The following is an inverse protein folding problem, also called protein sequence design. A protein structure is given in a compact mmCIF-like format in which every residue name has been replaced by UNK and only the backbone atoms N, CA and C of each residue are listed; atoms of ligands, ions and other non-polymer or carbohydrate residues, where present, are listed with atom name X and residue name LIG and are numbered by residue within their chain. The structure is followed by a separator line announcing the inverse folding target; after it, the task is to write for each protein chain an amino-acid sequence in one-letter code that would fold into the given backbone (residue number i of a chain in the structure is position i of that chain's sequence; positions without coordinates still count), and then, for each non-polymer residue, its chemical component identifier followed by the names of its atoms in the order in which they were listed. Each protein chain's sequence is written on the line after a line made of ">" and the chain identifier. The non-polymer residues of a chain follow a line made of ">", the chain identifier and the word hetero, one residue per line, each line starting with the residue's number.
data_IF_434148591650
#
_entry.id   IF_434148591650
#
_cell.length_a   1.000
_cell.length_b   1.000
_cell.length_c   1.000
_cell.angle_alpha   90.00
_cell.angle_beta   90.00
_cell.angle_gamma   90.00
#
_symmetry.space_group_name_H-M   'P 1'
#
loop_
_entity.id
_entity.type
_entity.pdbx_description
1 polymer ?
#
# COMPACT_ATOMS: atom_id res chain seq x y z
N UNK A 1 -0.85 -5.13 -16.21
CA UNK A 1 -0.46 -5.21 -14.72
C UNK A 1 0.45 -4.25 -14.34
N UNK A 2 1.69 -4.50 -15.06
CA UNK A 2 2.65 -3.26 -14.44
C UNK A 2 2.10 -1.86 -14.49
N UNK A 3 1.38 -1.71 -15.60
CA UNK A 3 1.19 -0.56 -16.36
C UNK A 3 -0.58 0.72 -14.68
N UNK A 4 -1.00 -0.87 -14.70
CA UNK A 4 -2.66 -0.40 -14.16
C UNK A 4 -1.16 -0.04 -12.49
N UNK A 5 -0.32 -0.61 -12.01
CA UNK A 5 0.31 -0.73 -11.15
C UNK A 5 1.04 0.30 -10.77
N UNK A 6 1.84 0.73 -11.84
CA UNK A 6 2.27 2.13 -11.53
C UNK A 6 1.47 3.43 -11.80
N UNK A 7 0.00 2.96 -12.53
CA UNK A 7 -0.88 4.33 -12.56
C UNK A 7 -1.49 4.27 -10.48
N UNK A 8 -1.62 3.18 -10.69
CA UNK A 8 -2.32 2.87 -8.90
C UNK A 8 -1.04 3.04 -7.66
N UNK A 9 0.03 3.41 -8.05
CA UNK A 9 1.61 3.65 -7.41
C UNK A 9 1.47 4.89 -7.46
N UNK A 10 1.57 5.89 -8.15
CA UNK A 10 1.23 7.49 -8.42
C UNK A 10 0.06 8.01 -7.75
N UNK A 11 -1.50 7.23 -7.80
CA UNK A 11 -2.82 7.67 -7.08
C UNK A 11 -2.42 7.37 -5.71
N UNK A 12 -2.18 6.30 -5.45
CA UNK A 12 -1.46 6.11 -3.88
C UNK A 12 -1.24 6.89 -3.08
N UNK A 13 0.00 7.31 -3.76
CA UNK A 13 0.97 8.40 -3.52
C UNK A 13 1.20 10.21 -3.31
N UNK A 14 -0.22 9.83 -4.61
CA UNK A 14 -1.15 11.57 -4.67
C UNK A 14 -2.30 11.55 -3.30
N UNK A 15 -2.73 10.44 -3.03
CA UNK A 15 -3.87 11.00 -1.97
C UNK A 15 -3.31 10.65 -0.50
N UNK A 16 -2.18 9.94 -0.07
CA UNK A 16 -1.42 9.95 1.06
C UNK A 16 -0.94 11.33 1.65
N UNK A 17 -0.33 11.84 0.52
CA UNK A 17 0.46 13.05 0.79
C UNK A 17 -0.59 14.50 0.68
N UNK A 18 -1.60 14.53 0.53
CA UNK A 18 -2.61 15.07 0.52
C UNK A 18 -2.77 15.69 1.54
N UNK A 19 -3.59 15.27 2.79
CA UNK A 19 -3.91 15.42 3.98
C UNK A 19 -3.15 15.62 4.84
N UNK A 20 -1.72 15.45 4.82
CA UNK A 20 -0.37 15.86 5.42
C UNK A 20 -0.11 17.35 5.37
N UNK A 21 -0.28 16.96 3.85
CA UNK A 21 0.41 18.83 3.73
C UNK A 21 -0.57 20.38 3.89
N UNK A 22 -2.21 19.56 3.92
CA UNK A 22 -3.27 20.70 4.37
C UNK A 22 -3.03 20.27 5.80
N UNK A 23 -2.79 19.80 6.40
CA UNK A 23 -2.41 20.01 7.83
C UNK A 23 -1.36 20.86 8.42
N UNK A 24 -0.31 20.70 7.79
CA UNK A 24 0.90 21.00 7.69
C UNK A 24 0.59 22.38 7.36
N UNK A 25 -0.18 22.98 6.18
CA UNK A 25 -0.28 23.93 6.12
C UNK A 25 -1.34 25.45 6.86
N UNK A 26 -2.35 24.29 7.38
CA UNK A 26 -3.28 24.63 9.03
C UNK A 26 -2.23 25.19 10.24
N UNK A 27 -1.84 23.89 10.24
CA UNK A 27 -0.52 24.70 11.98
C UNK A 27 0.50 25.64 11.51
N UNK A 28 0.88 26.02 10.26
CA UNK A 28 1.86 26.77 9.90
C UNK A 28 0.77 28.27 9.72
N UNK A 29 0.02 28.50 9.29
CA UNK A 29 -1.13 29.33 9.45
C UNK A 29 -1.93 29.66 10.72
N UNK A 30 -1.95 29.11 11.58
CA UNK A 30 -2.46 28.93 12.63
C UNK A 30 -1.44 29.44 13.98
N UNK A 31 -0.06 28.75 13.56
CA UNK A 31 1.08 29.18 14.01
C UNK A 31 1.37 31.09 13.83
N UNK A 32 1.54 31.19 12.84
CA UNK A 32 2.23 32.41 12.52
C UNK A 32 0.97 33.96 13.02
N UNK A 33 -0.46 33.19 12.59
CA UNK A 33 -1.82 34.19 13.66
C UNK A 33 -1.35 34.33 14.79
N UNK A 34 -1.31 33.00 15.08
CA UNK A 34 -1.38 33.25 16.79
C UNK A 34 -0.18 34.26 17.29
N UNK A 35 1.31 34.23 16.63
CA UNK A 35 2.29 35.13 16.55
C UNK A 35 2.15 36.57 16.19
N UNK A 36 1.24 36.82 15.37
CA UNK A 36 0.46 38.22 15.28
C UNK A 36 -0.12 38.91 16.00
N UNK A 37 -1.30 37.90 16.74
CA UNK A 37 -1.70 38.53 17.78
C UNK A 37 -1.03 38.90 18.92
N UNK A 38 -0.86 38.45 19.26
CA UNK A 38 0.16 38.34 20.47
C UNK A 38 1.22 36.68 20.36
N UNK A 39 2.59 37.53 20.62
CA UNK A 39 3.79 36.25 20.80
C UNK A 39 3.17 35.69 22.27
N UNK A 40 2.79 34.43 22.77
CA UNK A 40 2.99 33.79 23.77
C UNK A 40 4.58 33.35 24.39
N UNK A 41 5.37 33.25 23.05
CA UNK A 41 6.78 32.81 24.19
C UNK A 41 7.55 33.69 23.39
N UNK A 42 8.50 34.08 23.89
CA UNK A 42 9.67 34.92 23.93
C UNK A 42 10.55 34.22 24.07
N UNK A 43 11.68 33.29 23.63
CA UNK A 43 13.08 32.74 23.36
C UNK A 43 14.31 33.91 23.64
N UNK A 44 15.50 33.55 24.09
CA UNK A 44 16.23 34.11 23.91
C UNK A 44 17.61 33.55 22.83
N UNK A 45 18.17 33.78 22.26
CA UNK A 45 19.55 33.57 21.37
C UNK A 45 20.28 32.20 21.81
N UNK A 46 20.29 31.77 23.13
CA UNK A 46 20.55 30.31 23.84
C UNK A 46 19.82 29.49 23.73
N UNK A 47 18.29 29.62 23.89
CA UNK A 47 17.43 28.79 23.72
C UNK A 47 16.92 28.22 22.60
N UNK A 48 16.79 29.40 21.45
CA UNK A 48 16.67 29.12 20.48
C UNK A 48 17.64 28.03 19.28
N UNK A 49 19.09 28.26 19.66
CA UNK A 49 20.33 27.25 19.49
C UNK A 49 20.20 26.00 19.55
N UNK A 50 19.84 26.00 20.90
CA UNK A 50 19.64 24.65 21.94
C UNK A 50 18.11 24.13 21.26
N UNK A 51 17.72 24.23 20.91
CA UNK A 51 16.43 23.95 20.41
C UNK A 51 16.44 23.50 19.35
N UNK A 52 16.61 24.08 18.67
CA UNK A 52 16.68 23.92 16.92
C UNK A 52 17.86 22.63 16.79
N UNK A 53 19.03 23.04 17.46
CA UNK A 53 20.42 21.73 17.32
C UNK A 53 18.99 20.44 17.77
N UNK A 54 18.98 20.36 19.40
CA UNK A 54 18.25 19.25 19.50
C UNK A 54 16.75 19.27 19.12
N UNK A 55 16.15 19.41 17.95
CA UNK A 55 15.10 19.06 17.67
C UNK A 55 15.58 18.32 16.00
N UNK A 56 16.29 18.83 15.05
CA UNK A 56 17.07 18.32 14.24
C UNK A 56 18.05 16.72 14.69
N UNK A 57 18.26 16.97 15.68
CA UNK A 57 19.22 15.33 16.05
C UNK A 57 17.86 14.34 16.47
N UNK A 58 17.00 14.70 17.18
CA UNK A 58 15.92 13.60 17.45
C UNK A 58 15.02 13.48 16.48
N UNK A 59 14.54 14.37 15.40
CA UNK A 59 13.94 13.77 14.39
C UNK A 59 14.75 12.80 13.46
N UNK A 60 16.14 13.77 13.42
CA UNK A 60 17.00 12.30 12.42
C UNK A 60 17.09 11.21 13.21
N UNK A 61 17.28 11.26 14.33
CA UNK A 61 17.29 9.46 15.33
C UNK A 61 15.77 9.03 15.18
N UNK A 62 14.61 9.85 14.97
CA UNK A 62 13.57 9.24 15.32
C UNK A 62 12.86 8.39 13.59
N UNK A 63 13.54 9.35 12.65
CA UNK A 63 13.54 9.06 11.16
C UNK A 63 14.55 7.21 10.94
N UNK A 64 15.50 7.62 11.53
CA UNK A 64 16.73 6.42 11.41
C UNK A 64 15.52 5.12 11.71
N UNK A 65 15.07 5.47 13.25
CA UNK A 65 14.36 4.02 14.32
C UNK A 65 13.43 3.92 12.94
N UNK A 66 12.57 4.78 12.17
CA UNK A 66 11.06 4.09 11.89
C UNK A 66 11.77 3.26 10.52
N UNK A 67 13.09 3.61 9.45
CA UNK A 67 13.14 3.48 8.70
C UNK A 67 13.83 1.65 8.82
N UNK A 68 14.78 1.60 9.80
CA UNK A 68 15.26 0.34 10.36
C UNK A 68 13.57 -0.61 10.80
N UNK A 69 12.85 0.19 11.09
CA UNK A 69 11.53 -0.43 11.68
C UNK A 69 11.01 -0.98 10.17
N UNK A 70 10.61 -0.16 9.40
CA UNK A 70 10.28 -0.79 7.78
C UNK A 70 10.93 -2.01 7.45
N UNK A 71 12.25 -1.34 7.90
CA UNK A 71 12.59 -2.78 6.87
C UNK A 71 12.46 -4.70 7.20
N UNK A 72 12.28 -4.18 8.60
CA UNK A 72 11.87 -5.24 8.99
C UNK A 72 10.74 -5.82 9.23
N UNK A 73 9.77 -4.59 9.23
CA UNK A 73 8.24 -5.27 8.49
C UNK A 73 7.96 -5.77 7.23
N UNK A 74 8.36 -5.14 6.44
CA UNK A 74 8.99 -5.58 5.02
C UNK A 74 9.08 -7.01 4.72
N UNK A 75 10.40 -6.86 5.44
CA UNK A 75 11.38 -8.63 5.50
C UNK A 75 10.02 -9.49 5.71
N UNK A 76 9.07 -9.63 6.94
CA UNK A 76 8.06 -10.22 7.88
C UNK A 76 6.78 -10.29 6.53
N UNK A 77 6.28 -9.64 6.06
CA UNK A 77 5.34 -9.08 4.81
C UNK A 77 5.87 -10.10 3.64
N UNK A 78 7.13 -10.16 3.06
CA UNK A 78 7.85 -10.66 2.21
C UNK A 78 7.33 -12.70 2.95
N UNK A 79 7.96 -12.78 3.97
CA UNK A 79 7.83 -14.20 4.45
C UNK A 79 6.32 -14.44 4.71
N UNK A 80 5.12 -13.64 5.31
CA UNK A 80 4.02 -13.81 5.14
C UNK A 80 3.62 -14.66 4.22
N UNK A 81 3.99 -13.69 2.73
CA UNK A 81 3.37 -13.62 1.53
C UNK A 81 4.26 -15.15 1.03
N UNK A 82 5.30 -15.58 0.87
CA UNK A 82 6.04 -16.81 0.73
C UNK A 82 5.18 -17.93 1.44
N UNK A 83 4.70 -17.92 2.25
CA UNK A 83 3.79 -18.79 2.85
C UNK A 83 2.36 -19.53 2.71
N UNK A 84 2.13 -17.85 1.94
CA UNK A 84 0.67 -17.99 1.36
C UNK A 84 0.33 -16.81 0.55
N UNK A 85 0.48 -17.59 -0.88
CA UNK A 85 0.76 -16.79 -2.02
C UNK A 85 -1.07 -16.44 -2.27
N UNK A 86 -1.94 -16.19 -1.55
CA UNK A 86 -3.24 -15.58 -1.71
C UNK A 86 -2.97 -14.15 -1.14
N UNK A 87 -1.72 -13.88 -0.15
CA UNK A 87 -1.73 -12.82 0.54
C UNK A 87 -0.61 -11.62 -0.20
N UNK A 88 -0.14 -12.97 -1.88
CA UNK A 88 0.70 -11.63 -2.14
C UNK A 88 0.42 -10.15 -2.81
N UNK A 89 -0.74 -10.27 -3.28
CA UNK A 89 -1.40 -8.92 -3.44
C UNK A 89 -2.09 -7.84 -2.97
N UNK A 90 -2.61 -8.30 -1.46
CA UNK A 90 -2.72 -7.64 -0.77
C UNK A 90 -1.16 -7.17 0.32
N UNK A 91 -0.57 -8.44 0.63
CA UNK A 91 0.86 -7.88 0.65
C UNK A 91 2.04 -6.24 -0.49
N UNK A 92 2.04 -6.48 -1.35
CA UNK A 92 2.00 -5.85 -2.28
C UNK A 92 1.50 -4.50 -2.13
N UNK A 93 0.16 -4.82 -2.15
CA UNK A 93 -0.56 -3.31 -2.00
C UNK A 93 -0.23 -2.61 -0.54
N UNK A 94 0.13 -3.01 0.61
CA UNK A 94 0.75 -2.92 1.97
C UNK A 94 1.87 -1.86 1.58
N UNK A 95 3.21 -2.90 1.27
CA UNK A 95 4.47 -2.10 1.22
C UNK A 95 3.96 -0.95 0.16
N UNK A 96 3.40 -1.42 -0.92
CA UNK A 96 3.45 0.04 -1.92
C UNK A 96 2.75 1.53 -0.62
N UNK A 97 1.97 1.35 -0.06
CA UNK A 97 1.55 2.36 0.82
C UNK A 97 2.37 2.74 1.56
N UNK A 98 3.02 1.37 2.35
CA UNK A 98 3.76 1.97 3.67
C UNK A 98 5.29 2.65 2.97
N UNK A 99 5.57 2.36 2.12
CA UNK A 99 6.67 2.96 1.22
C UNK A 99 6.24 4.41 0.80
N UNK A 100 4.99 4.54 0.10
CA UNK A 100 4.80 6.57 0.07
C UNK A 100 4.50 6.98 1.23
N UNK A 101 4.35 6.42 2.17
CA UNK A 101 4.27 6.99 3.77
C UNK A 101 5.72 7.01 3.77
N UNK A 102 6.78 6.50 3.90
CA UNK A 102 8.16 6.65 4.32
C UNK A 102 8.74 7.70 3.35
N UNK A 103 8.35 7.86 1.97
CA UNK A 103 8.75 9.08 1.45
C UNK A 103 8.40 10.02 1.79
N UNK A 104 7.15 10.53 2.45
CA UNK A 104 6.60 11.40 2.83
C UNK A 104 7.19 12.28 4.25
N UNK A 105 7.28 10.95 4.96
CA UNK A 105 8.19 11.05 6.03
C UNK A 105 9.50 11.16 5.99
N UNK A 106 10.20 10.68 5.09
CA UNK A 106 11.87 11.63 4.83
C UNK A 106 11.58 13.15 4.07
N UNK A 107 10.65 13.63 3.28
CA UNK A 107 10.96 14.78 2.65
C UNK A 107 10.50 15.52 3.89
N UNK A 108 9.65 15.72 4.70
CA UNK A 108 8.93 16.23 5.87
C UNK A 108 10.64 16.32 6.47
N UNK A 109 11.00 15.22 7.07
CA UNK A 109 12.04 15.07 7.78
C UNK A 109 13.43 15.97 7.23
N UNK A 110 13.96 15.93 6.22
CA UNK A 110 14.89 16.73 5.33
C UNK A 110 14.63 18.39 5.27
N UNK A 111 13.28 18.52 5.37
CA UNK A 111 12.64 20.00 5.50
C UNK A 111 12.69 20.31 6.68
N UNK A 112 12.19 19.77 7.73
CA UNK A 112 12.59 20.25 8.98
C UNK A 112 13.58 20.38 9.28
N UNK A 113 14.41 19.66 9.33
CA UNK A 113 16.18 19.66 9.27
C UNK A 113 17.19 21.26 8.51
N UNK A 114 16.44 21.20 7.41
CA UNK A 114 16.55 22.35 7.28
C UNK A 114 16.54 23.43 7.42
N UNK A 115 14.95 23.70 7.84
CA UNK A 115 14.48 24.39 8.48
C UNK A 115 15.38 25.29 9.53
N UNK A 116 15.54 24.26 10.51
CA UNK A 116 16.17 24.41 11.83
C UNK A 116 17.34 25.14 11.44
N UNK A 117 18.08 24.13 10.55
CA UNK A 117 19.31 25.09 10.17
C UNK A 117 19.17 26.41 10.07
N UNK A 118 18.48 26.56 8.94
CA UNK A 118 18.28 28.21 9.07
C UNK A 118 17.87 29.02 9.55
N UNK A 119 16.39 28.58 11.37
CA UNK A 119 16.45 29.14 12.09
C UNK A 119 18.08 29.52 13.00
N UNK A 120 18.89 28.34 12.93
CA UNK A 120 20.36 28.89 13.88
C UNK A 120 21.19 30.01 12.94
N UNK A 121 21.35 29.75 11.72
CA UNK A 121 21.98 30.38 10.72
C UNK A 121 21.01 32.39 10.40
N UNK A 122 20.08 32.42 10.85
CA UNK A 122 19.35 33.49 10.38
C UNK A 122 19.47 34.05 12.25
N UNK A 123 19.42 33.38 13.20
CA UNK A 123 20.04 33.83 14.42
C UNK A 123 21.22 34.62 14.69
N UNK A 124 22.10 34.56 13.80
CA UNK A 124 23.37 34.60 14.15
C UNK A 124 23.49 36.43 13.01
N UNK A 125 22.28 36.90 12.32
CA UNK A 125 21.64 37.90 11.74
C UNK A 125 20.85 38.78 12.47
N UNK A 126 20.84 40.09 12.61
CA UNK A 126 20.67 40.87 13.47
C UNK A 126 18.32 41.28 12.75
N UNK A 127 18.28 40.27 11.66
CA UNK A 127 17.13 40.67 11.39
C UNK A 127 15.72 39.55 11.87
N UNK A 128 15.27 40.57 13.09
CA UNK A 128 14.49 39.69 13.96
C UNK A 128 12.78 39.42 13.55
N UNK A 129 12.69 39.86 12.52
CA UNK A 129 11.28 39.71 11.92
C UNK A 129 11.34 38.34 11.02
N UNK A 130 11.92 38.25 9.95
CA UNK A 130 12.39 36.78 9.65
C UNK A 130 12.60 35.90 10.47
N UNK A 131 13.36 35.89 11.38
CA UNK A 131 13.63 34.74 12.27
C UNK A 131 12.62 34.27 12.93
N UNK A 132 11.66 35.42 13.24
CA UNK A 132 10.35 35.14 13.80
C UNK A 132 9.46 34.44 13.24
N UNK A 133 9.28 34.69 11.78
CA UNK A 133 8.84 34.00 10.60
C UNK A 133 9.44 32.43 10.90
N UNK A 134 10.54 32.64 10.65
CA UNK A 134 10.66 31.03 10.58
C UNK A 134 10.51 30.45 11.31
N UNK A 135 11.27 30.77 12.70
CA UNK A 135 10.54 30.00 14.28
C UNK A 135 9.20 29.62 14.24
N UNK A 136 8.38 30.17 13.98
CA UNK A 136 7.34 29.53 13.99
C UNK A 136 6.63 28.72 12.64
N UNK A 137 6.99 28.45 11.41
CA UNK A 137 6.94 27.54 10.58
C UNK A 137 7.55 26.77 11.06
N UNK A 138 9.19 26.65 11.42
CA UNK A 138 9.91 25.26 11.91
C UNK A 138 9.43 24.52 12.48
N UNK A 139 9.00 25.39 13.68
CA UNK A 139 7.91 24.19 14.71
C UNK A 139 6.48 23.83 14.69
N UNK A 140 6.28 24.18 13.44
CA UNK A 140 4.86 23.90 12.59
C UNK A 140 4.86 22.91 11.99
N UNK A 141 5.94 22.73 11.25
CA UNK A 141 6.37 21.37 9.96
C UNK A 141 7.47 20.62 11.53
N UNK A 142 7.95 20.92 12.81
CA UNK A 142 8.02 19.73 13.22
C UNK A 142 7.15 19.12 13.97
N UNK A 143 5.78 19.96 14.34
CA UNK A 143 4.96 19.14 14.97
C UNK A 143 4.33 18.47 14.27
N UNK A 144 4.05 18.76 13.04
CA UNK A 144 3.73 18.42 11.51
C UNK A 144 4.08 16.73 11.57
N UNK A 145 5.59 17.06 11.44
CA UNK A 145 6.29 15.68 11.21
C UNK A 145 5.80 14.70 12.44
N UNK A 146 6.00 15.04 13.60
CA UNK A 146 6.00 14.03 14.78
C UNK A 146 4.09 13.31 14.99
N UNK A 147 3.02 14.10 14.40
CA UNK A 147 2.01 13.47 14.48
C UNK A 147 2.29 12.69 12.56
N UNK A 148 2.71 12.76 11.46
CA UNK A 148 2.95 12.11 10.43
C UNK A 148 3.64 10.70 10.98
N UNK A 149 4.90 10.84 11.54
CA UNK A 149 5.27 9.46 12.22
C UNK A 149 4.32 8.89 12.84
N UNK A 150 3.92 9.26 13.99
CA UNK A 150 2.91 8.53 14.98
C UNK A 150 2.21 8.14 14.60
N UNK A 151 1.26 8.97 13.00
CA UNK A 151 -0.08 7.86 12.18
C UNK A 151 0.70 7.06 11.32
N UNK A 152 1.75 7.27 11.00
CA UNK A 152 2.50 5.49 10.52
C UNK A 152 2.83 4.81 11.26
N UNK A 153 3.22 5.11 12.44
CA UNK A 153 3.80 4.37 13.26
C UNK A 153 2.46 3.07 14.14
N UNK A 154 1.54 4.17 14.22
CA UNK A 154 -0.10 2.95 14.25
C UNK A 154 -0.84 2.18 13.27
N UNK A 155 -0.26 2.65 12.00
CA UNK A 155 -0.96 2.31 10.94
C UNK A 155 -0.02 1.45 10.70
N UNK A 156 1.74 1.05 10.88
CA UNK A 156 2.04 -0.27 10.65
C UNK A 156 2.08 -1.58 11.62
N UNK A 157 1.69 -0.93 12.54
CA UNK A 157 1.50 -1.81 14.18
C UNK A 157 0.00 -2.34 14.00
N UNK A 158 -1.02 -1.52 13.35
CA UNK A 158 -2.02 -2.16 13.63
C UNK A 158 -2.56 -3.83 13.10
N UNK A 159 -2.94 -4.52 14.06
CA UNK A 159 -3.35 -5.60 13.49
C UNK A 159 -3.92 -6.47 12.27
N UNK A 160 -4.88 -5.52 12.22
CA UNK A 160 -5.71 -5.87 11.00
C UNK A 160 -5.72 -4.76 9.58
N UNK A 161 -4.34 -4.68 9.36
CA UNK A 161 -3.61 -4.27 7.79
C UNK A 161 -4.03 -4.80 7.10
N UNK A 162 -3.59 -6.43 6.91
CA UNK A 162 -4.41 -7.17 6.19
C UNK A 162 -5.63 -7.01 5.99
N UNK A 163 -6.57 -7.49 6.80
CA UNK A 163 -8.07 -7.11 6.43
C UNK A 163 -8.33 -5.70 5.75
N UNK A 164 -7.89 -4.56 6.13
CA UNK A 164 -8.23 -3.42 5.72
C UNK A 164 -7.23 -3.40 4.16
N UNK A 165 -6.36 -4.21 4.07
CA UNK A 165 -5.92 -4.20 2.59
C UNK A 165 -6.66 -5.08 1.89
N UNK A 166 -6.89 -5.77 2.20
CA UNK A 166 -8.00 -6.76 1.49
C UNK A 166 -9.58 -6.13 1.16
N UNK A 167 -10.13 -5.68 2.01
CA UNK A 167 -11.15 -5.30 1.87
C UNK A 167 -11.00 -3.76 0.87
N UNK A 168 -10.23 -3.09 0.98
CA UNK A 168 -9.33 -2.22 -0.42
C UNK A 168 -9.41 -2.88 -1.49
N UNK A 169 -8.55 -4.06 -1.87
CA UNK A 169 -8.74 -4.62 -2.71
C UNK A 169 -9.83 -5.06 -3.31
N UNK A 170 -10.69 -5.82 -2.45
CA UNK A 170 -11.96 -5.90 -2.83
C UNK A 170 -13.17 -4.93 -3.58
N UNK A 171 -12.91 -3.85 -2.64
CA UNK A 171 -13.73 -2.64 -2.80
C UNK A 171 -12.65 -2.07 -4.61
N UNK A 172 -11.77 -2.31 -4.94
CA UNK A 172 -10.95 -2.34 -6.18
C UNK A 172 -12.00 -3.16 -7.79
N UNK A 173 -11.78 -4.41 -6.85
CA UNK A 173 -12.66 -5.88 -7.99
C UNK A 173 -13.97 -6.02 -8.36
N UNK A 174 -14.24 -5.72 -6.87
CA UNK A 174 -15.77 -6.00 -6.85
C UNK A 174 -16.61 -5.28 -8.08
N UNK A 175 -17.41 -5.94 -8.98
CA UNK A 175 -18.16 -5.57 -10.06
C UNK A 175 -19.81 -4.56 -9.72
N UNK A 176 -20.31 -4.70 -8.62
CA UNK A 176 -21.13 -4.16 -8.14
C UNK A 176 -21.24 -3.98 -6.98
N UNK A 177 -21.74 -2.67 -6.09
CA UNK A 177 -21.98 -2.76 -4.58
C UNK A 177 -23.42 -2.63 -4.18
N UNK A 178 -24.05 -3.26 -5.20
CA UNK A 178 -25.58 -3.44 -4.75
C UNK A 178 -26.12 -4.53 -3.59
N UNK A 179 -26.70 -4.69 -2.90
CA UNK A 179 -27.59 -5.35 -1.84
C UNK A 179 -27.55 -6.82 -2.52
N UNK A 180 -27.32 -7.61 -3.41
CA UNK A 180 -27.85 -8.87 -3.77
C UNK A 180 -27.02 -9.28 -3.36
N UNK A 181 -26.98 -10.53 -2.35
CA UNK A 181 -25.95 -11.12 -1.62
C UNK A 181 -26.52 -12.83 -2.92
N UNK A 182 -25.16 -12.88 -4.14
CA UNK A 182 -25.15 -14.05 -4.52
C UNK A 182 -24.56 -15.09 -3.46
N UNK A 183 -24.76 -16.34 -4.19
CA UNK A 183 -24.49 -17.33 -3.35
C UNK A 183 -22.77 -17.44 -3.58
N UNK A 184 -22.37 -17.46 -2.08
CA UNK A 184 -20.56 -17.70 -2.21
C UNK A 184 -20.60 -18.98 -2.56
N UNK A 185 -20.97 -19.87 -1.95
CA UNK A 185 -20.92 -21.29 -2.31
C UNK A 185 -20.66 -21.93 -3.93
N UNK A 186 -21.66 -21.07 -4.55
CA UNK A 186 -21.37 -21.10 -5.92
C UNK A 186 -20.65 -20.94 -6.61
N UNK A 187 -20.46 -19.02 -5.84
CA UNK A 187 -19.08 -18.47 -6.60
C UNK A 187 -17.63 -19.64 -6.68
N UNK A 188 -17.50 -20.54 -5.02
CA UNK A 188 -16.22 -20.73 -4.71
C UNK A 188 -16.47 -22.04 -5.89
N UNK A 189 -17.44 -22.51 -5.99
CA UNK A 189 -17.84 -24.13 -6.29
C UNK A 189 -17.15 -23.62 -8.19
N UNK A 190 -17.07 -22.66 -8.86
CA UNK A 190 -16.65 -22.13 -10.01
C UNK A 190 -15.48 -21.87 -9.88
N UNK A 191 -15.15 -21.23 -9.07
CA UNK A 191 -13.83 -20.95 -8.70
C UNK A 191 -12.50 -22.05 -8.60
N UNK A 192 -13.41 -22.97 -7.60
CA UNK A 192 -12.10 -24.74 -7.54
C UNK A 192 -12.71 -24.87 -8.93
N UNK A 193 -13.27 -24.81 -9.62
CA UNK A 193 -13.27 -25.73 -11.11
C UNK A 193 -12.09 -24.94 -11.92
N UNK A 194 -12.43 -23.40 -11.76
CA UNK A 194 -11.24 -22.53 -12.47
C UNK A 194 -10.11 -22.74 -12.24
N UNK A 195 -10.06 -23.20 -10.88
CA UNK A 195 -8.58 -23.63 -10.23
C UNK A 195 -7.83 -24.90 -10.38
N UNK A 196 -8.85 -25.70 -10.66
CA UNK A 196 -8.26 -27.09 -11.13
C UNK A 196 -7.69 -27.35 -12.24
N UNK A 197 -8.76 -26.39 -13.64
CA UNK A 197 -8.44 -26.51 -14.88
C UNK A 197 -6.86 -25.48 -15.38
N UNK A 198 -6.51 -24.96 -14.50
CA UNK A 198 -5.52 -23.92 -14.53
C UNK A 198 -4.18 -24.87 -13.93
N UNK A 199 -4.45 -25.59 -13.12
CA UNK A 199 -3.64 -26.58 -12.38
C UNK A 199 -3.09 -27.37 -13.10
N UNK A 200 -4.38 -28.18 -13.92
CA UNK A 200 -4.06 -29.25 -15.12
C UNK A 200 -3.49 -29.29 -16.12
N UNK A 201 -4.14 -27.84 -16.92
CA UNK A 201 -3.62 -27.35 -18.27
C UNK A 201 -2.64 -26.40 -18.41
N UNK A 202 -2.20 -25.54 -17.24
CA UNK A 202 -0.99 -24.54 -16.94
C UNK A 202 0.31 -25.73 -16.69
N UNK A 203 0.07 -26.33 -15.42
CA UNK A 203 1.25 -27.44 -15.49
C UNK A 203 1.69 -28.44 -16.68
N UNK A 204 0.95 -28.61 -17.07
CA UNK A 204 1.21 -29.60 -18.12
C UNK A 204 2.67 -28.84 -19.50
N UNK A 205 2.61 -27.72 -19.67
CA UNK A 205 3.45 -27.12 -20.25
C UNK A 205 4.35 -27.10 -19.66
N UNK A 206 4.74 -26.52 -18.57
CA UNK A 206 5.97 -26.66 -17.48
C UNK A 206 7.10 -27.80 -17.46
N UNK A 207 6.28 -28.84 -17.66
CA UNK A 207 6.68 -30.24 -17.06
C UNK A 207 6.60 -31.93 -18.41
N UNK A 208 6.56 -30.89 -19.00
CA UNK A 208 6.33 -31.98 -20.54
C UNK A 208 7.56 -33.01 -20.57
N UNK A 209 8.64 -32.83 -19.79
CA UNK A 209 9.87 -33.48 -19.89
C UNK A 209 9.69 -34.24 -18.47
N UNK A 210 9.46 -33.88 -17.59
CA UNK A 210 9.37 -34.73 -15.99
C UNK A 210 8.17 -35.57 -16.15
N UNK A 211 8.40 -37.11 -15.92
CA UNK A 211 7.69 -38.42 -15.96
C UNK A 211 7.36 -38.89 -14.64
N UNK A 212 7.42 -37.35 -13.34
CA UNK A 212 7.12 -37.98 -12.02
C UNK A 212 6.75 -36.98 -11.61
N UNK A 213 5.56 -37.30 -11.54
CA UNK A 213 3.97 -36.29 -11.31
C UNK A 213 4.44 -35.73 -9.23
N UNK A 214 5.26 -36.54 -8.97
CA UNK A 214 5.19 -36.34 -7.34
C UNK A 214 5.85 -34.86 -7.24
N UNK A 215 6.92 -34.48 -8.18
CA UNK A 215 7.91 -33.79 -8.42
C UNK A 215 6.76 -31.97 -8.19
N UNK A 216 6.17 -32.60 -9.43
CA UNK A 216 5.57 -31.46 -9.88
C UNK A 216 4.57 -30.68 -8.60
N UNK A 217 3.87 -31.67 -7.45
CA UNK A 217 3.44 -30.57 -5.89
C UNK A 217 4.60 -30.30 -4.89
N UNK A 218 5.86 -30.15 -5.56
CA UNK A 218 6.94 -29.52 -4.40
C UNK A 218 6.85 -28.03 -5.11
N UNK A 219 6.79 -27.80 -6.28
CA UNK A 219 6.61 -26.19 -6.82
C UNK A 219 5.17 -25.75 -6.94
N UNK A 220 4.53 -24.88 -5.81
CA UNK A 220 3.22 -24.25 -5.76
C UNK A 220 3.59 -23.12 -6.85
N UNK A 221 3.02 -23.26 -8.06
CA UNK A 221 3.36 -22.51 -8.81
C UNK A 221 2.08 -21.50 -8.83
N UNK A 222 2.22 -20.07 -8.94
CA UNK A 222 1.51 -18.96 -9.08
C UNK A 222 0.16 -18.73 -9.84
N UNK A 223 -0.96 -19.64 -9.19
CA UNK A 223 -2.30 -19.16 -10.45
C UNK A 223 -2.26 -18.01 -11.58
N UNK A 224 -1.97 -17.00 -11.22
CA UNK A 224 -1.77 -15.85 -11.93
C UNK A 224 -0.70 -16.46 -13.54
N UNK A 225 1.06 -17.11 -12.32
CA UNK A 225 1.50 -17.13 -13.98
C UNK A 225 0.89 -18.90 -14.75
N UNK A 226 0.09 -19.81 -13.95
CA UNK A 226 -0.73 -20.47 -14.93
C UNK A 226 -1.67 -19.83 -15.99
N UNK A 227 -2.17 -18.32 -15.68
CA UNK A 227 -2.78 -17.73 -16.41
C UNK A 227 -1.94 -17.72 -17.98
N UNK A 228 -0.83 -16.64 -17.30
CA UNK A 228 0.32 -16.37 -18.41
C UNK A 228 0.80 -17.54 -19.11
N UNK A 229 1.42 -18.96 -18.14
CA UNK A 229 1.54 -19.51 -19.18
C UNK A 229 0.60 -19.91 -20.60
N UNK A 230 -1.05 -19.82 -20.06
CA UNK A 230 -1.90 -20.02 -21.18
C UNK A 230 -1.62 -19.60 -21.88
N UNK A 231 -2.07 -18.40 -22.14
CA UNK A 231 -1.77 -17.10 -22.76
C UNK A 231 -0.81 -17.04 -23.62
N UNK A 232 0.50 -17.13 -22.94
CA UNK A 232 1.98 -17.44 -23.85
C UNK A 232 1.56 -18.62 -24.87
N UNK A 233 1.08 -19.70 -24.66
CA UNK A 233 1.03 -21.20 -25.37
C UNK A 233 -0.38 -20.35 -26.31
N UNK A 234 -1.16 -19.24 -26.20
CA UNK A 234 -2.08 -19.07 -27.26
C UNK A 234 -3.41 -19.95 -26.52
N UNK A 235 -3.18 -20.15 -25.58
CA UNK A 235 -4.25 -21.30 -25.49
C UNK A 235 -6.20 -20.43 -24.75
N UNK A 236 -5.19 -19.27 -24.42
CA UNK A 236 -6.54 -18.33 -23.81
C UNK A 236 -6.21 -16.91 -25.12
N UNK A 237 -7.33 -16.05 -24.68
CA UNK A 237 -7.07 -14.97 -25.24
C UNK A 237 -7.08 -13.65 -24.41
N UNK A 238 -7.04 -12.76 -24.55
CA UNK A 238 -6.20 -11.67 -24.18
C UNK A 238 -7.45 -10.89 -23.06
N UNK A 239 -8.64 -11.41 -23.06
CA UNK A 239 -10.03 -10.94 -22.42
C UNK A 239 -9.65 -12.32 -21.56
N UNK A 240 -10.12 -13.39 -21.69
CA UNK A 240 -10.02 -14.42 -20.74
C UNK A 240 -8.67 -14.23 -19.93
N UNK A 241 -7.52 -14.08 -20.12
CA UNK A 241 -6.46 -13.72 -19.34
C UNK A 241 -6.43 -12.53 -18.23
N UNK A 242 -7.07 -11.43 -19.02
CA UNK A 242 -7.40 -10.64 -17.75
C UNK A 242 -8.34 -10.57 -16.94
N UNK A 243 -9.73 -11.07 -17.44
CA UNK A 243 -10.71 -11.44 -16.60
C UNK A 243 -10.54 -12.69 -15.75
N UNK A 244 -9.58 -13.87 -15.57
CA UNK A 244 -8.89 -14.65 -15.14
C UNK A 244 -8.19 -13.90 -13.52
N UNK A 245 -7.27 -13.25 -14.71
CA UNK A 245 -6.47 -12.71 -13.53
C UNK A 245 -6.89 -11.75 -12.03
N UNK A 246 -8.47 -10.81 -13.11
CA UNK A 246 -9.16 -9.93 -11.92
C UNK A 246 -9.88 -10.80 -10.85
N UNK A 247 -9.95 -12.06 -11.21
CA UNK A 247 -11.57 -13.07 -10.71
C UNK A 247 -10.40 -14.09 -9.65
N UNK A 248 -8.99 -13.69 -9.81
CA UNK A 248 -7.87 -14.14 -8.76
C UNK A 248 -7.84 -13.60 -7.91
N UNK A 249 -7.64 -12.16 -8.12
CA UNK A 249 -7.42 -11.05 -7.08
C UNK A 249 -8.72 -11.18 -6.57
N UNK A 250 -9.54 -10.84 -7.02
CA UNK A 250 -11.04 -10.85 -6.11
C UNK A 250 -11.02 -11.82 -4.85
N UNK A 251 -11.53 -13.46 -5.72
CA UNK A 251 -11.07 -14.20 -4.46
C UNK A 251 -10.00 -14.30 -3.61
N UNK A 252 -9.22 -13.98 -3.59
CA UNK A 252 -7.87 -13.86 -2.69
C UNK A 252 -8.21 -12.55 -1.92
N UNK A 253 -8.92 -11.54 -2.59
CA UNK A 253 -9.51 -10.30 -1.35
C UNK A 253 -10.65 -10.60 -0.30
N UNK A 254 -11.39 -11.74 -0.79
CA UNK A 254 -12.70 -12.46 -0.59
C UNK A 254 -12.11 -13.13 0.51
N UNK A 255 -11.44 -14.16 0.36
CA UNK A 255 -11.01 -14.80 1.56
C UNK A 255 -10.06 -14.03 2.99
N UNK A 256 -9.44 -13.03 2.62
CA UNK A 256 -8.75 -12.63 4.01
C UNK A 256 -9.53 -11.12 4.32
N UNK A 257 -10.85 -11.16 3.85
CA UNK A 257 -11.76 -9.93 4.20
C UNK A 257 -12.49 -10.17 5.13
N UNK A 258 -12.99 -8.90 5.97
CA UNK A 258 -14.26 -9.54 6.92
C UNK A 258 -15.65 -10.10 6.71
N UNK A 259 -15.47 -9.35 5.41
CA UNK A 259 -16.96 -9.30 4.99
C UNK A 259 -17.13 -10.59 3.79
N UNK A 260 -17.60 -12.09 4.28
CA UNK A 260 -18.07 -13.06 2.67
C UNK A 260 -18.83 -12.75 2.02
N UNK A 261 -19.54 -11.78 1.72
CA UNK A 261 -20.72 -11.76 0.45
C UNK A 261 -19.69 -11.37 -0.59
N UNK A 262 -20.47 -12.30 -1.67
CA UNK A 262 -20.63 -11.72 -3.32
C UNK A 262 -22.11 -11.49 -3.87
N UNK A 263 -21.66 -10.31 -4.91
CA UNK A 263 -22.80 -10.08 -5.80
C UNK A 263 -23.07 -11.33 -6.41
N UNK A 264 -24.62 -11.35 -6.75
CA UNK A 264 -25.41 -11.95 -7.92
C UNK A 264 -24.38 -11.77 -9.44
N UNK A 265 -23.93 -11.11 -9.76
CA UNK A 265 -23.21 -10.09 -10.90
C UNK A 265 -21.66 -11.38 -10.73
N UNK A 266 -21.15 -11.70 -9.36
CA UNK A 266 -19.91 -11.79 -9.25
C UNK A 266 -20.45 -13.25 -9.85
N UNK A 267 -21.25 -13.87 -9.20
CA UNK A 267 -21.15 -15.05 -9.47
C UNK A 267 -21.50 -15.92 -10.73
N UNK A 268 -22.21 -14.54 -11.60
CA UNK A 268 -22.51 -14.83 -12.85
C UNK A 268 -21.20 -14.77 -13.57
N UNK A 269 -20.26 -13.90 -13.30
CA UNK A 269 -19.29 -13.57 -14.08
C UNK A 269 -18.16 -14.66 -13.93
N UNK A 270 -18.41 -15.54 -12.14
CA UNK A 270 -17.01 -16.61 -11.88
C UNK A 270 -17.70 -17.68 -13.47
N UNK A 271 -19.14 -18.00 -13.49
CA UNK A 271 -19.35 -18.46 -13.90
C UNK A 271 -18.89 -18.26 -15.72
N UNK A 272 -19.30 -17.53 -16.21
CA UNK A 272 -19.01 -16.94 -17.39
C UNK A 272 -17.39 -17.14 -18.03
N UNK A 273 -16.82 -16.78 -16.71
CA UNK A 273 -15.35 -16.60 -17.17
C UNK A 273 -14.88 -18.38 -17.42
N UNK A 274 -15.95 -19.49 -16.40
CA UNK A 274 -15.56 -20.45 -15.94
C UNK A 274 -15.87 -21.40 -17.48
N UNK A 275 -16.82 -20.89 -18.23
CA UNK A 275 -17.41 -21.63 -19.36
C UNK A 275 -16.73 -20.99 -20.63
N UNK A 276 -15.98 -19.46 -20.94
CA UNK A 276 -14.77 -19.05 -21.80
C UNK A 276 -13.88 -20.31 -21.18
N UNK A 277 -13.39 -20.20 -20.21
CA UNK A 277 -11.84 -21.18 -19.74
C UNK A 277 -12.17 -22.49 -20.65
N UNK A 278 -13.19 -23.27 -20.09
CA UNK A 278 -13.99 -24.66 -20.87
C UNK A 278 -13.72 -24.63 -21.92
N UNK A 279 -14.39 -23.74 -22.99
CA UNK A 279 -14.48 -23.47 -24.60
C UNK A 279 -13.19 -23.34 -24.89
N UNK A 280 -12.22 -22.53 -24.69
CA UNK A 280 -10.66 -22.10 -25.07
C UNK A 280 -9.85 -23.47 -25.25
N UNK A 281 -10.35 -24.26 -23.86
CA UNK A 281 -9.21 -25.89 -23.53
C UNK A 281 -9.91 -26.62 -24.06
N UNK A 282 -11.13 -26.92 -24.77
CA UNK A 282 -12.11 -27.88 -25.13
C UNK A 282 -12.57 -28.63 -24.25
N UNK A 283 -12.71 -28.28 -22.55
CA UNK A 283 -13.01 -29.01 -21.29
C UNK A 283 -14.27 -29.13 -21.13
N UNK A 284 -15.50 -30.53 -21.28
CA UNK A 284 -16.46 -30.08 -20.85
C UNK A 284 -16.40 -30.52 -19.27
#
# INVERSE_FOLDING_TARGET
>A
MIDKLKEYRKLIIKRSSLPNFIIWLVICVFSVFVYKIKPVFHLNENQILYLFSSASQVIAAIYGLIITGYIFLRNELDRKADKDESLEEIILLLKTEYFGSIIGISLTTLLSIVLCFLVIADETHSNGNLLAYLINISVATILTELIVVVKFVITILNPNSLEIASNKLRDLTAQDKTNESGSLEEFLKHYNQIEYILDKYGSSFLYSDLNDYESVKRKRIAKTKLVYILFKEEKIDTDLKNNLIELISFRNSLIHGTNLYVSTTDVEMSEKILNKLKDSLGVA
#
